data_IF_213422690197
#
_entry.id   IF_213422690197
#
_cell.length_a   1.000
_cell.length_b   1.000
_cell.length_c   1.000
_cell.angle_alpha   90.00
_cell.angle_beta   90.00
_cell.angle_gamma   90.00
#
_symmetry.space_group_name_H-M   'P 1'
#
loop_
_entity.id
_entity.type
_entity.pdbx_description
1 polymer ?
#
# COMPACT_ATOMS: atom_id res chain seq x y z
N UNK A 1 59.71 15.67 -26.00
CA UNK A 1 58.60 15.58 -27.05
C UNK A 1 57.73 14.65 -26.47
N UNK A 2 56.43 14.98 -25.84
CA UNK A 2 55.62 13.94 -25.21
C UNK A 2 54.59 13.74 -26.40
N UNK A 3 54.66 12.72 -27.04
CA UNK A 3 53.80 12.09 -27.93
C UNK A 3 52.11 11.89 -27.55
N UNK A 4 51.70 13.33 -28.39
CA UNK A 4 50.37 14.27 -28.49
C UNK A 4 49.46 12.75 -28.69
N UNK A 5 49.81 12.01 -29.44
CA UNK A 5 48.73 10.69 -29.95
C UNK A 5 48.72 9.25 -28.55
N UNK A 6 50.01 9.40 -27.80
CA UNK A 6 48.71 8.82 -26.37
C UNK A 6 48.29 9.36 -25.38
N UNK A 7 48.29 10.97 -25.54
CA UNK A 7 47.51 10.94 -24.56
C UNK A 7 45.66 11.05 -24.37
N UNK A 8 45.58 10.95 -25.68
CA UNK A 8 44.19 10.96 -25.96
C UNK A 8 43.41 9.42 -26.02
N UNK A 9 44.21 8.28 -25.79
CA UNK A 9 44.52 7.30 -25.59
C UNK A 9 43.39 7.10 -24.25
N UNK A 10 44.40 7.70 -23.50
CA UNK A 10 44.29 7.82 -21.85
C UNK A 10 43.28 7.81 -21.75
N UNK A 11 42.69 9.63 -22.32
CA UNK A 11 41.25 9.88 -21.79
C UNK A 11 39.81 9.31 -22.33
N UNK A 12 40.16 7.89 -23.01
CA UNK A 12 38.94 7.55 -23.31
C UNK A 12 38.52 6.52 -22.13
N UNK A 13 39.95 6.00 -21.04
CA UNK A 13 39.99 4.84 -20.27
C UNK A 13 39.07 5.22 -18.95
N UNK A 14 39.24 6.76 -18.93
CA UNK A 14 38.72 7.34 -17.32
C UNK A 14 37.33 8.14 -17.62
N UNK A 15 36.52 7.76 -18.48
CA UNK A 15 35.03 8.07 -18.73
C UNK A 15 34.57 6.65 -17.92
N UNK A 16 33.57 6.46 -16.19
CA UNK A 16 33.21 5.68 -15.49
C UNK A 16 31.93 5.61 -16.27
N UNK A 17 31.54 4.97 -16.92
CA UNK A 17 30.38 4.16 -17.17
C UNK A 17 29.31 4.38 -15.96
N UNK A 18 28.68 5.59 -16.28
CA UNK A 18 27.60 5.52 -15.05
C UNK A 18 26.52 4.59 -15.00
N UNK A 19 27.06 3.36 -14.91
CA UNK A 19 25.92 2.06 -14.17
C UNK A 19 25.02 2.74 -13.69
N UNK A 20 23.79 3.23 -14.16
CA UNK A 20 22.53 3.48 -13.29
C UNK A 20 21.85 2.48 -12.67
N UNK A 21 22.20 1.85 -11.79
CA UNK A 21 21.70 0.59 -10.95
C UNK A 21 20.05 1.58 -10.61
N UNK A 22 19.25 1.38 -11.66
CA UNK A 22 17.69 2.09 -11.66
C UNK A 22 16.62 0.19 -10.55
N UNK A 23 17.12 0.51 -9.58
CA UNK A 23 16.45 -0.08 -8.32
C UNK A 23 14.82 0.19 -8.40
N UNK A 24 13.99 -0.28 -8.32
CA UNK A 24 12.52 -0.43 -8.23
C UNK A 24 12.29 0.72 -7.51
N UNK A 25 11.34 2.25 -7.67
CA UNK A 25 11.19 3.18 -6.61
C UNK A 25 10.17 2.63 -5.91
N UNK A 26 9.78 3.36 -4.56
CA UNK A 26 9.01 3.33 -3.70
C UNK A 26 7.80 4.09 -4.20
N UNK A 27 6.77 3.46 -4.24
CA UNK A 27 6.03 3.69 -5.01
C UNK A 27 4.93 4.12 -3.90
N UNK A 28 3.94 5.35 -4.16
CA UNK A 28 2.91 6.02 -2.93
C UNK A 28 1.69 6.11 -3.44
N UNK A 29 0.78 5.93 -2.86
CA UNK A 29 -0.82 6.18 -3.28
C UNK A 29 -1.84 6.49 -2.46
N UNK A 30 -2.90 7.25 -2.58
CA UNK A 30 -3.54 7.86 -1.48
C UNK A 30 -5.14 8.54 -2.26
N UNK A 31 -5.96 7.63 -1.70
CA UNK A 31 -7.45 7.93 -2.07
C UNK A 31 -8.19 8.34 -0.79
N UNK A 32 -9.00 9.60 -0.96
CA UNK A 32 -10.19 9.49 0.13
C UNK A 32 -11.43 9.89 -0.21
N UNK A 33 -12.48 9.55 0.33
CA UNK A 33 -13.51 9.52 0.20
C UNK A 33 -14.56 10.29 1.63
N UNK A 34 -15.54 11.53 1.12
CA UNK A 34 -16.11 12.31 2.51
C UNK A 34 -17.55 11.67 2.64
N UNK A 35 -18.09 10.72 3.89
CA UNK A 35 -18.95 10.65 3.89
C UNK A 35 -20.27 11.73 5.12
N UNK A 36 -21.55 11.16 4.80
CA UNK A 36 -22.41 11.41 5.99
C UNK A 36 -22.15 10.56 6.98
N UNK A 37 -21.62 10.71 7.62
CA UNK A 37 -21.84 9.57 8.85
C UNK A 37 -20.96 10.00 10.45
N UNK A 38 -21.49 9.12 11.69
CA UNK A 38 -21.31 9.72 12.92
C UNK A 38 -19.47 8.89 12.46
N UNK A 39 -18.51 9.84 13.17
CA UNK A 39 -17.45 9.33 12.85
C UNK A 39 -17.14 8.09 14.13
N UNK A 40 -17.34 8.01 15.03
CA UNK A 40 -17.78 6.76 16.28
C UNK A 40 -18.57 5.47 15.40
N UNK A 41 -18.91 5.35 14.58
CA UNK A 41 -19.82 4.48 14.04
C UNK A 41 -18.90 4.28 12.70
N UNK A 42 -18.66 4.81 12.15
CA UNK A 42 -17.57 4.85 11.36
C UNK A 42 -16.22 3.99 11.24
N UNK A 43 -15.68 4.28 13.08
CA UNK A 43 -14.74 4.29 13.35
C UNK A 43 -15.02 2.26 13.64
N UNK A 44 -15.80 2.48 14.42
CA UNK A 44 -16.19 0.90 14.84
C UNK A 44 -16.16 -0.33 13.78
N UNK A 45 -16.68 0.32 13.02
CA UNK A 45 -17.19 -0.77 11.57
C UNK A 45 -15.61 -0.80 10.45
N UNK A 46 -14.32 -0.03 10.78
CA UNK A 46 -13.28 -0.28 10.39
C UNK A 46 -12.15 -0.88 11.25
N UNK A 47 -12.76 -1.14 12.72
CA UNK A 47 -11.89 -1.12 13.71
C UNK A 47 -12.47 -2.86 14.06
N UNK A 48 -13.50 -3.24 13.69
CA UNK A 48 -14.31 -4.81 13.46
C UNK A 48 -13.09 -5.31 12.58
N UNK A 49 -12.04 -5.98 12.82
CA UNK A 49 -11.60 -6.76 11.71
C UNK A 49 -11.95 -8.32 11.50
N UNK A 50 -12.39 -8.52 12.15
CA UNK A 50 -13.21 -10.13 11.99
C UNK A 50 -13.88 -9.87 11.02
N UNK A 51 -14.63 -8.58 10.89
CA UNK A 51 -16.11 -8.30 9.71
C UNK A 51 -15.13 -7.37 8.59
N UNK A 52 -13.90 -7.12 8.63
CA UNK A 52 -13.41 -6.60 7.62
C UNK A 52 -14.26 -6.55 6.28
N UNK A 53 -14.50 -8.24 5.87
CA UNK A 53 -15.07 -8.27 4.46
C UNK A 53 -16.40 -7.60 4.09
N UNK A 54 -16.83 -7.13 5.19
CA UNK A 54 -17.94 -6.18 5.05
C UNK A 54 -17.50 -4.86 4.29
N UNK A 55 -16.66 -4.50 4.79
CA UNK A 55 -16.22 -3.12 3.74
C UNK A 55 -14.72 -3.29 3.31
N UNK A 56 -13.69 -4.00 3.38
CA UNK A 56 -13.02 -3.92 2.58
C UNK A 56 -12.97 -4.52 0.98
N UNK A 57 -12.52 -4.56 -0.24
CA UNK A 57 -12.55 -4.91 -1.19
C UNK A 57 -11.55 -6.16 -1.96
N UNK A 58 -11.05 -6.47 -1.28
CA UNK A 58 -9.78 -7.54 -1.16
C UNK A 58 -10.24 -8.54 -0.31
N UNK A 59 -10.12 -7.80 1.14
CA UNK A 59 -10.16 -8.69 2.26
C UNK A 59 -11.35 -9.02 2.86
N UNK A 60 -11.50 -10.27 3.21
CA UNK A 60 -12.76 -10.97 3.67
C UNK A 60 -12.92 -11.32 5.28
N UNK A 61 -11.90 -11.87 5.81
CA UNK A 61 -11.71 -11.81 7.11
C UNK A 61 -10.22 -11.55 7.70
N UNK A 62 -9.78 -11.11 8.98
CA UNK A 62 -9.13 -11.17 9.47
C UNK A 62 -9.06 -11.84 10.69
N UNK A 63 -8.12 -13.22 10.58
CA UNK A 63 -8.24 -14.02 11.81
C UNK A 63 -7.22 -13.43 12.66
N UNK A 64 -7.11 -13.58 14.34
CA UNK A 64 -5.98 -13.13 14.84
C UNK A 64 -5.81 -14.95 15.20
N UNK A 65 -4.22 -14.69 14.85
CA UNK A 65 -3.34 -16.04 15.26
C UNK A 65 -1.94 -15.48 15.98
N UNK A 66 -2.38 -16.27 17.53
CA UNK A 66 -1.66 -16.01 18.99
C UNK A 66 -1.66 -14.92 19.43
N UNK A 67 -0.42 -14.17 20.09
CA UNK A 67 -0.69 -13.71 21.14
C UNK A 67 -0.35 -12.04 20.63
N UNK A 68 -0.53 -10.82 20.59
CA UNK A 68 -0.59 -9.50 19.99
C UNK A 68 0.90 -9.37 20.41
N UNK A 69 1.63 -8.57 19.13
CA UNK A 69 1.44 -8.14 18.04
C UNK A 69 1.46 -9.26 16.96
N UNK A 70 0.78 -10.18 17.22
CA UNK A 70 1.08 -11.41 15.85
C UNK A 70 0.81 -11.16 14.49
N UNK A 71 0.93 -11.87 13.32
CA UNK A 71 0.82 -11.48 12.06
C UNK A 71 -1.01 -11.86 12.01
N UNK A 72 -1.99 -11.43 11.31
CA UNK A 72 -3.02 -11.70 11.22
C UNK A 72 -2.87 -12.58 9.62
N UNK A 73 -3.78 -13.20 9.83
CA UNK A 73 -3.95 -13.85 8.07
C UNK A 73 -5.39 -13.38 7.72
N UNK A 74 -4.83 -13.01 6.70
CA UNK A 74 -6.24 -12.80 5.34
C UNK A 74 -6.98 -13.89 4.68
N UNK A 75 -7.87 -13.77 4.98
CA UNK A 75 -8.60 -15.08 3.63
C UNK A 75 -8.93 -14.14 2.28
N UNK A 76 -8.10 -13.84 1.39
CA UNK A 76 -8.54 -13.16 0.03
C UNK A 76 -8.67 -15.15 -0.83
N UNK A 77 -8.54 -14.74 -2.01
CA UNK A 77 -8.33 -15.70 -2.80
C UNK A 77 -7.47 -16.63 -2.93
N UNK A 78 -6.18 -15.94 -2.72
CA UNK A 78 -5.31 -15.98 -2.17
C UNK A 78 -4.40 -15.23 -0.85
N UNK A 79 -4.05 -16.56 0.38
CA UNK A 79 -3.70 -15.93 1.68
C UNK A 79 -2.55 -15.20 1.48
N UNK A 80 -3.18 -14.17 2.03
CA UNK A 80 -2.15 -12.83 2.16
C UNK A 80 -2.19 -13.11 3.94
N UNK A 81 -0.81 -12.66 4.68
CA UNK A 81 -0.74 -12.73 5.56
C UNK A 81 -0.19 -10.81 5.57
N UNK A 82 -1.41 -10.50 7.10
CA UNK A 82 -1.03 -8.72 7.69
C UNK A 82 -0.49 -8.97 9.10
N UNK A 83 0.37 -7.95 9.11
CA UNK A 83 1.00 -7.60 10.21
C UNK A 83 0.08 -6.21 10.79
N UNK A 84 -0.88 -6.19 12.04
CA UNK A 84 -1.18 -5.17 12.35
C UNK A 84 0.18 -4.16 13.19
N UNK A 85 0.15 -3.38 12.82
CA UNK A 85 1.42 -1.91 13.45
C UNK A 85 0.23 -1.08 14.45
N UNK A 86 -1.04 -0.56 13.61
CA UNK A 86 -1.88 0.01 14.96
C UNK A 86 -3.39 0.04 14.72
N UNK A 87 -3.69 0.22 15.69
CA UNK A 87 -5.21 0.41 16.06
C UNK A 87 -5.66 0.62 17.04
N UNK A 88 -5.56 2.41 16.73
CA UNK A 88 -5.97 3.50 17.56
C UNK A 88 -7.10 3.80 17.73
N UNK A 89 -8.02 3.95 18.56
CA UNK A 89 -9.46 4.45 18.80
C UNK A 89 -9.31 5.57 19.29
N UNK A 90 -8.11 6.30 19.58
CA UNK A 90 -8.18 8.01 19.81
C UNK A 90 -8.04 8.70 18.66
N UNK A 91 -6.78 8.45 18.21
CA UNK A 91 -6.09 8.93 16.69
C UNK A 91 -7.12 8.15 15.31
N UNK A 92 -8.29 7.81 15.28
CA UNK A 92 -9.34 6.57 14.48
C UNK A 92 -8.22 6.64 13.30
N UNK A 93 -6.80 5.82 13.59
CA UNK A 93 -6.03 5.14 12.96
C UNK A 93 -5.76 3.68 12.97
N UNK A 94 -5.83 3.46 11.59
CA UNK A 94 -5.56 1.69 11.34
C UNK A 94 -4.42 1.88 10.58
N UNK A 95 -3.51 1.47 10.79
CA UNK A 95 -1.86 1.00 10.34
C UNK A 95 -1.69 -0.52 10.22
N UNK A 96 -1.35 -0.77 9.03
CA UNK A 96 -0.83 -2.70 8.86
C UNK A 96 -0.02 -2.86 7.67
N UNK A 97 0.97 -3.34 7.67
CA UNK A 97 1.78 -4.16 6.55
C UNK A 97 1.65 -5.62 6.42
N UNK A 98 1.78 -5.42 5.06
CA UNK A 98 1.77 -7.12 4.28
C UNK A 98 3.49 -7.84 4.78
N UNK A 99 2.80 -8.77 4.93
CA UNK A 99 4.32 -10.00 5.05
C UNK A 99 3.82 -10.91 4.24
N UNK A 100 2.72 -11.20 3.21
CA UNK A 100 2.94 -11.75 2.35
C UNK A 100 1.47 -10.90 1.14
N UNK A 101 2.13 -10.70 0.21
CA UNK A 101 1.21 -9.84 -0.61
C UNK A 101 -0.25 -10.25 -0.65
N UNK A 102 -0.81 -11.82 -0.40
CA UNK A 102 -1.34 -12.09 -1.70
C UNK A 102 -1.67 -11.95 -3.05
N UNK A 103 -2.46 -11.58 -3.59
CA UNK A 103 -2.51 -11.79 -5.27
C UNK A 103 -2.19 -10.30 -5.41
N UNK A 104 -1.56 -9.32 -4.86
CA UNK A 104 -1.15 -7.78 -5.05
C UNK A 104 0.08 -7.83 -5.54
N UNK A 105 0.28 -7.24 -6.78
CA UNK A 105 2.05 -6.98 -7.47
C UNK A 105 2.34 -6.24 -7.01
N UNK A 106 2.96 -6.57 -5.38
CA UNK A 106 3.65 -5.67 -4.66
C UNK A 106 4.85 -6.21 -3.56
N UNK A 107 5.91 -5.45 -3.32
CA UNK A 107 6.42 -5.79 -2.43
C UNK A 107 6.63 -5.06 -1.29
N UNK A 108 6.98 -5.40 -0.28
CA UNK A 108 7.06 -4.44 1.19
C UNK A 108 5.84 -3.17 1.17
N UNK A 109 5.10 -4.14 1.04
CA UNK A 109 3.75 -2.78 0.93
C UNK A 109 3.38 -2.66 2.53
N UNK A 110 2.77 -1.14 2.72
CA UNK A 110 2.36 -1.10 3.96
C UNK A 110 1.32 0.40 3.94
N UNK A 111 0.30 0.21 4.40
CA UNK A 111 -1.01 0.93 4.46
C UNK A 111 -1.22 1.76 6.11
N UNK A 112 -2.39 2.74 5.66
CA UNK A 112 -2.73 3.27 6.81
C UNK A 112 -4.04 3.72 6.78
N UNK A 113 -4.92 3.50 6.92
CA UNK A 113 -6.05 4.11 7.24
C UNK A 113 -6.79 5.55 8.28
N UNK A 114 -6.81 6.46 8.05
CA UNK A 114 -7.21 7.84 9.13
C UNK A 114 -8.72 8.02 8.59
N UNK A 115 -9.91 8.09 9.95
CA UNK A 115 -10.83 9.23 9.70
C UNK A 115 -10.64 10.43 10.52
N UNK A 116 -11.16 11.40 10.18
CA UNK A 116 -11.39 12.81 10.35
C UNK A 116 -12.51 13.38 10.56
N UNK A 117 -12.82 14.14 11.57
CA UNK A 117 -14.11 14.73 11.34
C UNK A 117 -13.99 15.59 10.72
N UNK A 118 -14.79 15.62 9.40
CA UNK A 118 -15.25 17.09 8.46
C UNK A 118 -16.38 17.82 8.80
N UNK A 119 -16.64 18.77 8.13
CA UNK A 119 -17.70 19.41 8.09
C UNK A 119 -18.98 19.10 8.17
N UNK A 120 -20.28 19.92 8.82
CA UNK A 120 -21.65 19.61 8.70
C UNK A 120 -21.94 17.95 8.92
N UNK A 121 -21.42 17.07 10.00
CA UNK A 121 -21.63 15.68 10.11
C UNK A 121 -21.34 14.76 9.05
N UNK A 122 -19.47 15.64 8.06
CA UNK A 122 -19.22 14.19 7.58
C UNK A 122 -17.96 13.89 8.49
N UNK A 123 -17.62 12.89 7.31
CA UNK A 123 -16.66 12.20 8.39
C UNK A 123 -15.67 11.90 6.71
N UNK A 124 -14.01 12.53 6.78
CA UNK A 124 -13.09 12.31 5.94
C UNK A 124 -12.58 10.82 6.25
N UNK A 125 -12.64 9.77 5.51
CA UNK A 125 -11.54 8.43 5.17
C UNK A 125 -10.49 8.78 4.23
N UNK A 126 -9.11 8.71 4.54
CA UNK A 126 -8.15 8.33 4.02
C UNK A 126 -7.52 7.15 3.62
N UNK A 127 -7.01 6.69 2.91
CA UNK A 127 -6.55 5.34 2.70
C UNK A 127 -4.70 5.73 1.85
N UNK A 128 -4.30 5.85 2.54
CA UNK A 128 -2.72 5.71 2.20
C UNK A 128 -2.09 4.58 2.15
N UNK A 129 -0.96 4.19 1.03
CA UNK A 129 -0.15 2.98 0.93
C UNK A 129 1.25 2.94 0.42
N UNK A 130 2.40 2.74 0.77
CA UNK A 130 3.62 3.17 0.35
C UNK A 130 3.81 1.10 0.29
N UNK A 131 4.68 1.41 -1.49
CA UNK A 131 5.12 -0.24 -1.65
C UNK A 131 6.27 -0.13 -2.68
N UNK A 132 6.70 -1.52 -3.05
CA UNK A 132 7.64 -1.43 -4.95
C UNK A 132 6.63 -2.34 -5.38
N UNK A 133 6.48 -2.36 -6.31
CA UNK A 133 6.29 -3.00 -7.26
C UNK A 133 7.18 -4.63 -7.32
N UNK A 134 6.42 -5.84 -7.78
CA UNK A 134 6.32 -7.36 -6.87
C UNK A 134 7.60 -7.40 -8.06
N UNK A 135 8.23 -7.33 -8.88
CA UNK A 135 9.21 -7.92 -9.19
C UNK A 135 10.13 -6.80 -9.04
N UNK A 136 11.00 -7.16 -8.49
CA UNK A 136 12.16 -5.77 -7.80
C UNK A 136 13.52 -5.88 -9.09
N UNK A 137 13.88 -6.61 -9.97
CA UNK A 137 15.13 -6.41 -10.74
C UNK A 137 14.79 -5.28 -11.99
N UNK A 138 15.63 -5.25 -12.66
CA UNK A 138 15.18 -4.53 -14.15
C UNK A 138 14.56 -4.94 -15.13
N UNK A 139 13.78 -4.61 -15.74
CA UNK A 139 12.73 -5.08 -16.91
C UNK A 139 11.59 -5.80 -16.70
N UNK A 140 10.93 -5.35 -15.53
CA UNK A 140 9.87 -6.34 -14.93
C UNK A 140 8.97 -6.40 -16.29
N UNK A 141 8.32 -7.53 -16.19
CA UNK A 141 7.44 -8.31 -16.95
C UNK A 141 5.95 -6.95 -16.40
N UNK A 142 5.02 -6.81 -17.48
CA UNK A 142 4.29 -5.83 -17.70
C UNK A 142 3.33 -5.41 -16.66
N UNK A 143 2.81 -7.33 -15.76
CA UNK A 143 2.08 -7.41 -14.74
C UNK A 143 2.64 -7.25 -13.52
N UNK A 144 3.92 -7.07 -13.41
CA UNK A 144 4.82 -7.07 -12.20
C UNK A 144 5.47 -5.91 -12.10
N UNK A 145 5.23 -4.94 -13.20
CA UNK A 145 5.91 -3.68 -12.95
C UNK A 145 4.96 -2.18 -12.12
N UNK A 146 6.09 -1.24 -12.02
CA UNK A 146 4.97 -0.11 -11.33
C UNK A 146 4.07 0.43 -11.71
N UNK A 147 3.74 0.41 -13.22
CA UNK A 147 2.24 0.36 -13.24
C UNK A 147 0.86 -0.28 -12.84
N UNK A 148 1.27 -1.68 -12.85
CA UNK A 148 0.68 -2.16 -12.34
C UNK A 148 0.30 -2.39 -11.18
N UNK A 149 1.40 -2.42 -10.33
CA UNK A 149 1.55 -2.02 -8.59
C UNK A 149 0.58 -1.23 -8.57
N UNK A 150 0.42 0.26 -9.12
CA UNK A 150 0.17 1.04 -8.72
C UNK A 150 -1.28 1.62 -8.97
N UNK A 151 -1.81 0.94 -9.61
CA UNK A 151 -3.11 0.37 -10.76
C UNK A 151 -3.92 -0.89 -9.74
N UNK A 152 -3.09 -1.99 -9.75
CA UNK A 152 -4.14 -2.86 -8.52
C UNK A 152 -4.25 -1.93 -6.78
N UNK A 153 -3.22 -1.08 -6.71
CA UNK A 153 -3.70 -0.86 -4.98
C UNK A 153 -4.33 0.31 -5.27
N UNK A 154 -4.35 1.51 -6.58
CA UNK A 154 -5.05 2.10 -6.27
C UNK A 154 -6.47 1.61 -6.47
N UNK A 155 -6.96 1.10 -7.25
CA UNK A 155 -8.02 -0.16 -7.14
C UNK A 155 -8.32 -0.65 -6.38
N UNK A 156 -7.97 -0.98 -5.65
CA UNK A 156 -8.40 -1.89 -4.49
C UNK A 156 -8.90 -0.61 -3.04
N UNK A 157 -8.03 0.27 -3.63
CA UNK A 157 -8.23 1.45 -2.53
C UNK A 157 -9.43 2.20 -2.82
N UNK A 158 -10.02 1.90 -4.32
CA UNK A 158 -11.06 3.01 -4.68
C UNK A 158 -12.54 2.01 -4.04
N UNK A 159 -12.01 0.76 -4.72
CA UNK A 159 -12.75 0.12 -4.21
C UNK A 159 -13.87 -0.06 -3.12
N UNK A 160 -12.62 -0.65 -2.22
CA UNK A 160 -12.68 -0.32 -0.64
C UNK A 160 -13.31 0.55 -0.10
N UNK A 161 -12.52 1.98 0.06
CA UNK A 161 -13.63 3.18 -0.14
C UNK A 161 -15.36 3.65 -0.41
N UNK A 162 -15.62 3.06 -1.67
CA UNK A 162 -16.83 2.80 -2.54
C UNK A 162 -17.53 2.03 -1.83
N UNK A 163 -17.00 0.67 -1.56
CA UNK A 163 -17.96 -0.28 -0.45
C UNK A 163 -18.39 -0.16 0.47
N UNK A 164 -17.41 0.93 1.57
CA UNK A 164 -17.53 1.36 3.06
C UNK A 164 -18.59 2.10 2.90
N UNK A 165 -18.22 2.98 1.71
CA UNK A 165 -19.54 4.41 1.92
C UNK A 165 -20.71 3.50 1.72
N UNK A 166 -20.87 2.59 0.66
CA UNK A 166 -22.23 1.50 0.53
C UNK A 166 -23.13 1.15 2.44
N UNK A 167 -21.98 0.70 2.80
CA UNK A 167 -22.21 0.24 4.31
C UNK A 167 -22.89 0.89 5.07
N UNK A 168 -22.18 1.94 5.58
CA UNK A 168 -22.29 3.23 6.12
C UNK A 168 -23.51 3.89 6.04
N UNK A 169 -23.75 3.88 4.80
CA UNK A 169 -24.96 4.79 4.28
C UNK A 169 -26.38 4.47 4.35
N UNK A 170 -26.36 3.12 4.62
CA UNK A 170 -27.58 2.13 5.10
C UNK A 170 -27.97 2.46 6.52
#
# INVERSE_FOLDING_TARGET
MINVKFLNLVIILLFPGFIFAHGPTRQKVSESVIIKADLSEAWTLISDLGDIGQWHSVYKSIEKKGEDPQPLSMFSRESGVVQILTLDSEKKLFKYRLKKPGGLPVNNYSARLRLEKGESGKVKITYKGAFYRKYLNNDPPLEENDEAAIAAVTKMYKDTLKKFEKKISK
#
